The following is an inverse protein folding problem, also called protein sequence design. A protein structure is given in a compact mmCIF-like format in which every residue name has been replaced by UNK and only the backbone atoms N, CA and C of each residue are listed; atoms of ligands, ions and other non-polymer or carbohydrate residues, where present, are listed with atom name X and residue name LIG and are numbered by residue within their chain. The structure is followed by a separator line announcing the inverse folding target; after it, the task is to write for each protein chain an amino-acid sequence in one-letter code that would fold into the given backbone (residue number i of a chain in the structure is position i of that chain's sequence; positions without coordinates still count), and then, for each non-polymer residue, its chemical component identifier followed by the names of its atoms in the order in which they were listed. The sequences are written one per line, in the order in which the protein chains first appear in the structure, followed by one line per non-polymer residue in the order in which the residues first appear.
data_IF_845915677141
#
_entry.id   IF_845915677141
#
_cell.length_a   1.000
_cell.length_b   1.000
_cell.length_c   1.000
_cell.angle_alpha   90.00
_cell.angle_beta   90.00
_cell.angle_gamma   90.00
#
_symmetry.space_group_name_H-M   'P 1'
#
loop_
_entity.id
_entity.type
_entity.pdbx_description
1 polymer ?
#
# COMPACT_ATOMS: atom_id res chain seq x y z
N UNK A 1 5.01 -3.44 20.88
CA UNK A 1 5.07 -4.19 19.58
C UNK A 1 5.00 -5.71 20.11
N UNK A 2 3.99 -5.99 21.29
CA UNK A 2 2.86 -7.11 21.26
C UNK A 2 2.36 -6.63 19.42
N UNK A 3 2.36 -7.93 18.28
CA UNK A 3 2.00 -7.93 17.71
C UNK A 3 1.06 -9.30 17.11
N UNK A 4 -0.55 -8.77 17.60
CA UNK A 4 -1.55 -9.86 17.59
C UNK A 4 -1.60 -9.36 16.10
N UNK A 5 -0.91 -10.21 15.22
CA UNK A 5 -0.83 -10.47 13.47
C UNK A 5 -1.46 -9.19 13.00
N UNK A 6 -0.16 -8.54 13.07
CA UNK A 6 0.35 -7.44 11.86
C UNK A 6 -0.23 -8.01 10.50
N UNK A 7 -1.29 -7.49 10.16
CA UNK A 7 -1.94 -7.95 9.12
C UNK A 7 -1.43 -7.92 7.48
N UNK A 8 -0.15 -7.12 7.75
CA UNK A 8 0.45 -7.19 6.14
C UNK A 8 0.75 -8.66 5.75
N UNK A 9 0.67 -8.67 4.50
CA UNK A 9 0.73 -9.53 3.67
C UNK A 9 2.38 -10.39 3.32
N UNK A 10 3.01 -11.35 3.40
CA UNK A 10 4.13 -11.99 3.48
C UNK A 10 5.03 -11.68 4.91
N UNK A 11 4.02 -11.22 5.74
CA UNK A 11 4.80 -11.23 7.61
C UNK A 11 4.17 -13.00 7.12
N UNK A 12 4.74 -14.17 7.33
CA UNK A 12 4.32 -15.18 8.45
C UNK A 12 3.63 -15.34 9.69
N UNK A 13 3.64 -16.07 10.46
CA UNK A 13 2.66 -16.38 11.68
C UNK A 13 4.13 -16.00 12.50
N UNK A 14 4.15 -15.27 13.81
CA UNK A 14 4.83 -15.13 14.49
C UNK A 14 4.97 -16.01 15.82
N UNK A 15 6.28 -16.56 16.00
CA UNK A 15 6.45 -17.51 17.15
C UNK A 15 7.14 -16.80 18.44
N UNK A 16 6.56 -17.20 19.93
CA UNK A 16 7.48 -16.91 20.43
C UNK A 16 8.75 -17.86 20.34
N UNK A 17 9.76 -17.32 21.17
CA UNK A 17 11.46 -17.61 20.73
C UNK A 17 11.51 -18.96 21.61
N UNK A 18 11.63 -19.96 21.37
CA UNK A 18 11.87 -21.08 21.79
C UNK A 18 13.23 -22.22 21.60
N UNK A 19 14.06 -22.44 22.72
CA UNK A 19 14.89 -23.03 21.89
C UNK A 19 14.96 -24.47 21.32
N UNK A 20 13.44 -25.00 21.31
CA UNK A 20 13.24 -26.39 21.22
C UNK A 20 12.59 -26.21 19.41
N UNK A 21 11.89 -24.68 19.21
CA UNK A 21 11.21 -24.74 18.06
C UNK A 21 12.70 -24.07 16.92
N UNK A 22 13.46 -23.10 17.80
CA UNK A 22 14.45 -22.03 17.02
C UNK A 22 15.84 -22.36 17.52
N UNK A 23 16.75 -22.83 18.50
CA UNK A 23 17.78 -23.44 18.32
C UNK A 23 18.45 -23.52 17.18
N UNK A 24 18.18 -23.89 16.31
CA UNK A 24 18.76 -24.26 14.80
C UNK A 24 18.60 -23.06 14.01
N UNK A 25 18.28 -21.69 14.34
CA UNK A 25 17.78 -20.57 13.47
C UNK A 25 19.52 -19.26 13.53
N UNK A 26 19.55 -19.24 12.24
CA UNK A 26 21.03 -18.41 12.27
C UNK A 26 20.33 -17.33 11.25
N UNK A 27 20.18 -16.28 12.27
CA UNK A 27 19.86 -15.06 12.03
C UNK A 27 21.60 -13.75 10.97
N UNK A 28 20.95 -13.36 9.87
CA UNK A 28 21.60 -12.41 9.16
C UNK A 28 20.82 -11.33 8.58
N UNK A 29 21.65 -10.12 8.01
CA UNK A 29 21.02 -8.79 7.94
C UNK A 29 20.18 -9.32 6.59
N UNK A 30 19.61 -9.00 5.80
CA UNK A 30 19.05 -8.61 4.37
C UNK A 30 19.62 -7.84 4.12
N UNK A 31 19.90 -7.90 2.92
CA UNK A 31 20.30 -6.96 1.76
C UNK A 31 19.86 -5.94 1.20
N UNK A 32 18.32 -6.21 1.72
CA UNK A 32 17.52 -5.30 1.49
C UNK A 32 16.02 -5.41 2.07
N UNK A 33 14.91 -4.79 1.84
CA UNK A 33 13.40 -4.38 2.46
C UNK A 33 12.42 -5.35 1.42
N UNK A 34 12.82 -6.90 0.57
CA UNK A 34 12.11 -7.24 0.00
C UNK A 34 11.22 -7.91 0.54
N UNK A 35 11.40 -8.41 2.28
CA UNK A 35 10.41 -9.02 2.87
C UNK A 35 8.76 -7.91 3.06
N UNK A 36 9.40 -6.52 2.92
CA UNK A 36 8.07 -5.58 3.38
C UNK A 36 7.51 -5.18 1.93
N UNK A 37 7.88 -5.98 0.34
CA UNK A 37 7.70 -5.75 -0.44
C UNK A 37 6.10 -5.49 -0.65
N UNK A 38 5.53 -6.41 -0.22
CA UNK A 38 3.85 -6.81 -0.53
C UNK A 38 3.27 -5.96 0.60
N UNK A 39 3.67 -5.18 1.65
CA UNK A 39 3.30 -4.58 2.60
C UNK A 39 2.69 -3.30 2.51
N UNK A 40 1.25 -2.60 3.08
CA UNK A 40 0.66 -1.71 2.56
C UNK A 40 1.04 -0.86 3.76
N UNK A 41 0.95 -0.94 4.54
CA UNK A 41 1.63 -0.29 6.00
C UNK A 41 2.53 -0.65 6.77
N UNK A 42 3.08 -0.33 8.08
CA UNK A 42 3.96 -0.66 8.89
C UNK A 42 3.72 -0.20 10.23
N UNK A 43 2.97 -0.38 11.42
CA UNK A 43 2.80 -0.05 12.63
C UNK A 43 3.81 1.24 13.13
N UNK A 44 3.16 1.91 13.61
CA UNK A 44 4.11 2.96 14.02
C UNK A 44 4.50 3.19 15.76
N UNK A 45 5.19 3.90 16.38
CA UNK A 45 4.58 3.88 17.67
C UNK A 45 4.87 5.72 17.43
N UNK A 46 4.29 6.32 18.75
CA UNK A 46 4.05 7.86 18.37
C UNK A 46 5.22 8.88 18.51
N UNK A 47 6.00 8.07 19.26
CA UNK A 47 7.56 8.86 19.29
C UNK A 47 8.01 8.72 18.20
N UNK A 48 8.52 8.06 16.81
CA UNK A 48 8.89 7.95 15.68
C UNK A 48 7.52 8.73 14.73
N UNK A 49 6.51 8.60 14.79
CA UNK A 49 5.58 9.10 13.76
C UNK A 49 5.76 10.56 13.01
N UNK A 50 5.89 11.62 13.99
CA UNK A 50 6.69 12.64 13.98
C UNK A 50 7.34 12.75 12.83
N UNK A 51 8.42 12.30 12.71
CA UNK A 51 9.43 12.06 11.83
C UNK A 51 8.91 11.70 10.31
N UNK A 52 8.67 10.24 10.60
CA UNK A 52 8.16 9.22 9.75
C UNK A 52 6.80 10.50 8.30
N UNK A 53 6.18 10.80 9.14
CA UNK A 53 5.30 12.09 8.61
C UNK A 53 5.20 13.18 7.72
N UNK A 54 6.91 13.36 7.53
CA UNK A 54 7.21 14.29 7.35
C UNK A 54 7.32 14.10 5.63
N UNK A 55 7.64 12.46 5.26
CA UNK A 55 7.58 12.24 4.34
C UNK A 55 6.26 11.04 3.53
N UNK A 56 5.91 10.50 4.56
CA UNK A 56 4.93 8.99 4.46
C UNK A 56 3.25 9.51 4.94
N UNK A 57 2.07 9.28 4.44
CA UNK A 57 1.21 9.27 5.46
C UNK A 57 1.11 8.38 6.69
N UNK A 58 0.87 9.10 7.39
CA UNK A 58 0.80 8.33 8.56
C UNK A 58 -0.60 8.47 9.49
N UNK A 59 -1.51 6.84 9.20
CA UNK A 59 -2.75 6.96 9.56
C UNK A 59 -3.17 5.74 10.93
N UNK A 60 -4.39 5.47 11.23
CA UNK A 60 -4.63 4.10 12.03
C UNK A 60 -5.10 3.27 11.18
N UNK A 61 -4.31 1.88 11.62
CA UNK A 61 -4.67 0.84 11.68
C UNK A 61 -5.64 -0.32 12.81
N UNK A 62 -6.98 -0.85 12.71
CA UNK A 62 -7.96 -1.55 13.53
C UNK A 62 -7.01 -2.86 13.99
N UNK A 63 -6.89 -3.28 15.46
CA UNK A 63 -6.45 -4.29 15.81
C UNK A 63 -7.54 -5.28 15.77
N UNK A 64 -7.23 -6.65 15.48
CA UNK A 64 -8.04 -7.65 15.72
C UNK A 64 -8.87 -8.26 17.42
N UNK A 65 -8.20 -7.41 18.20
CA UNK A 65 -8.82 -7.38 19.48
C UNK A 65 -9.74 -6.24 20.27
N UNK A 66 -9.85 -5.62 19.14
CA UNK A 66 -10.58 -4.10 19.43
C UNK A 66 -9.39 -3.20 19.39
N UNK A 67 -9.79 -2.15 19.43
CA UNK A 67 -8.56 -1.13 19.70
C UNK A 67 -8.06 -0.31 17.93
N UNK A 68 -7.29 0.40 18.10
CA UNK A 68 -6.92 0.77 16.82
C UNK A 68 -5.05 1.69 17.54
N UNK A 69 -3.95 1.30 16.14
CA UNK A 69 -2.58 1.72 16.58
C UNK A 69 -2.35 3.03 15.68
N UNK A 70 -1.22 3.52 15.92
CA UNK A 70 -0.86 4.47 14.63
C UNK A 70 0.19 3.29 13.53
N UNK A 71 0.23 3.77 12.05
CA UNK A 71 0.66 2.99 10.85
C UNK A 71 0.93 3.99 9.53
N UNK A 72 2.69 3.84 9.52
CA UNK A 72 2.93 4.49 8.43
C UNK A 72 2.34 3.39 7.31
N UNK A 73 2.11 4.64 6.07
CA UNK A 73 1.98 3.72 4.71
C UNK A 73 3.32 3.78 3.85
N UNK A 74 3.81 2.53 3.23
CA UNK A 74 3.91 2.51 2.87
C UNK A 74 3.96 2.28 0.67
N UNK A 75 3.27 2.62 0.51
CA UNK A 75 2.55 2.81 -0.97
C UNK A 75 1.23 3.47 -0.18
N UNK A 76 1.49 4.59 -1.68
CA UNK A 76 -0.12 5.39 -2.14
C UNK A 76 0.23 5.38 -3.82
N UNK A 77 -0.70 5.75 -4.24
CA UNK A 77 -0.91 6.01 -5.87
C UNK A 77 0.41 7.13 -6.21
N UNK A 78 1.12 6.75 -7.37
CA UNK A 78 2.28 6.86 -7.54
C UNK A 78 3.93 7.18 -6.88
N UNK A 79 3.46 6.66 -5.37
CA UNK A 79 4.56 6.90 -4.28
C UNK A 79 4.88 5.59 -3.68
N UNK A 80 5.76 5.52 -3.66
CA UNK A 80 6.27 3.68 -2.67
C UNK A 80 7.58 4.43 -1.81
N UNK A 81 7.60 3.84 -0.69
CA UNK A 81 8.82 4.17 0.65
C UNK A 81 9.86 3.20 0.30
N UNK A 82 9.79 2.08 -0.98
CA UNK A 82 10.86 0.97 -0.97
C UNK A 82 11.02 1.52 -2.51
N UNK A 83 12.68 1.49 -3.19
CA UNK A 83 12.88 1.60 -4.89
C UNK A 83 12.29 0.55 -5.21
N UNK A 84 12.62 0.24 -6.47
CA UNK A 84 12.19 -0.79 -7.87
C UNK A 84 13.33 -2.39 -7.51
N UNK A 85 14.41 -1.67 -6.17
CA UNK A 85 15.63 -2.63 -5.93
C UNK A 85 15.09 -2.85 -4.27
N UNK A 86 13.96 -2.44 -4.06
CA UNK A 86 13.52 -2.48 -2.56
C UNK A 86 14.65 -1.73 -1.57
N UNK A 87 15.32 -0.79 -1.73
CA UNK A 87 16.16 -0.28 -0.78
C UNK A 87 14.90 0.47 -0.14
N UNK A 88 15.36 1.33 1.16
CA UNK A 88 14.45 2.14 2.00
C UNK A 88 14.74 3.89 1.25
N UNK A 89 13.73 4.31 0.98
CA UNK A 89 13.74 5.64 0.58
C UNK A 89 13.57 6.73 1.35
N UNK A 90 13.43 6.74 2.53
CA UNK A 90 12.80 7.58 3.52
C UNK A 90 14.47 7.99 4.54
N UNK A 91 14.17 9.33 5.13
CA UNK A 91 15.24 9.79 5.79
C UNK A 91 15.09 8.94 7.39
N UNK A 92 14.24 8.49 7.54
CA UNK A 92 13.73 7.81 9.01
C UNK A 92 13.68 6.27 8.88
N UNK A 93 13.83 4.98 8.94
CA UNK A 93 13.43 3.63 8.50
C UNK A 93 12.91 3.29 9.77
N UNK A 94 11.90 3.18 10.05
CA UNK A 94 10.46 2.64 10.85
C UNK A 94 10.87 1.62 11.66
N UNK A 95 10.82 1.12 13.58
CA UNK A 95 11.53 0.91 14.03
C UNK A 95 11.58 -0.66 14.12
N UNK A 96 9.90 -1.20 13.65
CA UNK A 96 9.35 -1.98 12.97
C UNK A 96 10.57 -2.91 11.93
N UNK A 97 10.29 -1.72 10.69
CA UNK A 97 11.06 -2.20 9.51
C UNK A 97 12.60 -2.90 10.27
N UNK A 98 13.58 -1.60 10.96
CA UNK A 98 14.54 -1.73 11.45
C UNK A 98 14.79 -2.84 12.38
N UNK A 99 14.00 -3.87 12.82
CA UNK A 99 13.85 -4.87 14.03
C UNK A 99 13.05 -6.32 13.56
N UNK A 100 13.25 -6.19 12.14
CA UNK A 100 12.25 -7.22 11.69
C UNK A 100 13.89 -8.13 11.36
N UNK A 101 13.45 -9.59 12.00
CA UNK A 101 12.21 -10.46 11.98
C UNK A 101 11.46 -10.06 13.40
N UNK A 102 11.93 -9.82 14.48
CA UNK A 102 12.34 -9.55 15.56
C UNK A 102 11.06 -8.98 16.26
N UNK A 103 10.17 -9.06 17.52
CA UNK A 103 9.38 -8.72 18.07
C UNK A 103 9.08 -8.76 19.54
N UNK A 104 7.91 -8.54 19.84
CA UNK A 104 7.17 -9.10 20.91
C UNK A 104 6.00 -9.66 20.87
N UNK A 105 5.30 -10.18 21.66
CA UNK A 105 3.91 -11.15 21.83
C UNK A 105 3.52 -10.71 23.51
N UNK A 106 1.97 -10.90 23.37
CA UNK A 106 1.54 -11.14 24.73
C UNK A 106 1.17 -12.16 24.54
N UNK A 107 1.74 -13.10 25.66
CA UNK A 107 1.19 -14.03 26.44
C UNK A 107 -0.44 -14.34 26.71
N UNK A 108 -1.16 -15.08 27.27
CA UNK A 108 -2.47 -15.10 27.36
C UNK A 108 -3.11 -14.37 29.27
N UNK A 109 -1.18 -14.82 30.09
CA UNK A 109 -1.27 -14.28 31.24
C UNK A 109 -0.78 -13.21 31.37
N UNK A 110 -0.88 -12.52 29.88
CA UNK A 110 -0.39 -10.95 30.45
C UNK A 110 1.10 -10.43 29.93
N UNK A 111 1.89 -11.21 30.13
CA UNK A 111 3.44 -11.20 30.16
C UNK A 111 3.67 -11.09 28.47
N UNK A 112 4.62 -10.46 28.28
CA UNK A 112 5.23 -9.88 27.36
C UNK A 112 6.42 -10.88 27.13
N UNK A 113 6.25 -11.68 25.70
CA UNK A 113 7.68 -12.59 25.66
C UNK A 113 8.04 -12.08 24.04
N UNK A 114 9.53 -12.53 23.97
CA UNK A 114 10.25 -11.95 22.87
C UNK A 114 9.74 -13.24 21.77
N UNK A 115 9.34 -12.51 20.53
CA UNK A 115 8.85 -13.13 19.66
C UNK A 115 9.48 -13.05 17.82
N UNK A 116 9.78 -13.85 17.33
CA UNK A 116 10.55 -13.94 15.85
C UNK A 116 9.46 -14.32 14.56
N UNK A 117 9.46 -13.64 13.70
CA UNK A 117 9.23 -14.81 12.05
C UNK A 117 9.79 -15.25 11.96
N UNK A 118 10.00 -16.82 12.02
CA UNK A 118 11.04 -17.84 11.36
C UNK A 118 10.90 -18.25 10.07
N UNK A 119 9.92 -18.03 9.33
CA UNK A 119 9.87 -17.49 7.74
C UNK A 119 10.58 -16.72 7.14
N UNK A 120 11.27 -15.62 7.98
CA UNK A 120 11.49 -14.77 7.82
C UNK A 120 13.17 -14.70 6.50
N UNK A 121 12.89 -13.97 5.62
CA UNK A 121 14.33 -14.61 4.46
C UNK A 121 15.70 -13.88 5.33
N UNK A 122 15.68 -13.52 6.76
CA UNK A 122 16.87 -13.09 7.54
C UNK A 122 17.13 -14.86 8.46
N UNK A 123 16.61 -15.97 7.84
CA UNK A 123 17.19 -16.96 8.91
C UNK A 123 17.14 -18.17 7.83
N UNK A 124 17.20 -17.54 6.42
CA UNK A 124 17.21 -18.72 4.83
C UNK A 124 19.14 -18.71 4.50
N UNK A 125 19.58 -18.31 5.39
CA UNK A 125 21.17 -17.97 4.71
C UNK A 125 22.21 -18.41 5.77
N UNK A 126 23.34 -18.16 5.47
CA UNK A 126 24.56 -18.13 6.45
C UNK A 126 24.63 -17.36 7.32
N UNK A 127 24.33 -17.23 8.53
CA UNK A 127 24.07 -16.14 9.67
C UNK A 127 24.64 -16.77 11.26
N UNK A 128 24.50 -15.65 11.84
CA UNK A 128 25.08 -15.71 14.03
C UNK A 128 24.11 -16.86 14.69
N UNK A 129 24.05 -17.43 15.03
CA UNK A 129 23.50 -18.17 15.93
C UNK A 129 22.35 -17.39 17.17
N UNK A 130 21.06 -17.30 17.05
CA UNK A 130 20.43 -16.40 18.09
C UNK A 130 20.43 -17.51 19.45
N UNK A 131 20.64 -18.43 19.86
CA UNK A 131 20.22 -19.38 20.99
C UNK A 131 21.40 -19.96 20.96
N UNK A 132 22.40 -20.14 22.04
CA UNK A 132 23.27 -21.32 22.16
C UNK A 132 23.06 -22.45 22.65
N UNK A 133 23.71 -23.37 22.51
CA UNK A 133 23.62 -25.16 22.81
C UNK A 133 22.73 -25.34 24.41
N UNK A 134 23.47 -24.21 24.85
CA UNK A 134 22.58 -24.12 26.76
C UNK A 134 20.46 -23.72 26.76
N UNK A 135 20.44 -23.27 25.68
CA UNK A 135 19.04 -22.79 25.58
C UNK A 135 19.21 -21.24 25.75
N UNK A 136 20.50 -20.99 26.30
CA UNK A 136 20.20 -19.04 26.37
C UNK A 136 20.45 -18.46 25.10
N UNK A 137 20.29 -16.83 25.20
CA UNK A 137 20.52 -16.35 23.88
C UNK A 137 21.73 -15.62 23.66
N UNK A 138 22.27 -15.77 22.65
CA UNK A 138 23.83 -15.15 22.68
C UNK A 138 23.78 -13.92 22.48
N UNK A 139 25.12 -13.69 22.29
CA UNK A 139 25.38 -11.78 22.46
C UNK A 139 25.02 -11.43 21.39
N UNK A 140 24.72 -11.79 19.95
CA UNK A 140 24.09 -11.22 18.58
C UNK A 140 22.68 -10.94 19.63
N UNK A 141 21.71 -12.17 20.26
CA UNK A 141 20.58 -11.97 20.59
C UNK A 141 20.26 -10.94 21.81
N UNK A 142 21.43 -10.83 22.50
CA UNK A 142 21.18 -9.55 23.45
C UNK A 142 21.18 -8.56 23.35
N UNK A 143 21.85 -8.22 22.19
CA UNK A 143 21.94 -6.70 21.32
C UNK A 143 20.84 -6.86 20.90
N UNK A 144 19.81 -7.53 19.81
CA UNK A 144 18.56 -7.40 19.45
C UNK A 144 17.85 -6.86 20.60
N UNK A 145 17.62 -7.97 22.18
CA UNK A 145 16.65 -7.25 22.80
C UNK A 145 17.06 -5.98 23.38
N UNK A 146 18.24 -5.58 23.66
CA UNK A 146 18.49 -4.26 24.16
C UNK A 146 17.89 -3.21 23.16
N UNK A 147 17.78 -3.53 21.91
CA UNK A 147 17.63 -2.54 21.00
C UNK A 147 15.50 -2.94 20.87
N UNK A 148 15.17 -4.05 21.13
CA UNK A 148 13.59 -3.77 21.12
C UNK A 148 13.04 -3.42 22.56
N UNK A 149 13.25 -3.62 23.70
CA UNK A 149 13.06 -3.02 24.08
C UNK A 149 12.45 -1.67 24.79
N UNK A 150 13.36 -0.55 23.98
CA UNK A 150 12.88 1.13 24.00
C UNK A 150 11.41 1.20 23.08
N UNK A 151 11.77 0.12 22.13
CA UNK A 151 10.46 0.54 21.01
C UNK A 151 9.18 -0.06 21.45
N UNK A 152 9.36 -1.49 22.42
CA UNK A 152 7.82 -1.66 22.88
C UNK A 152 7.30 -0.95 23.93
N UNK A 153 8.36 -0.53 24.48
CA UNK A 153 8.06 0.89 25.93
C UNK A 153 7.34 1.93 25.23
N UNK A 154 7.82 2.53 23.74
CA UNK A 154 6.93 3.23 23.02
C UNK A 154 5.80 3.28 22.91
N UNK A 155 5.86 1.95 22.20
CA UNK A 155 3.67 1.15 22.00
C UNK A 155 3.37 0.98 23.07
N UNK A 156 3.99 0.38 24.02
CA UNK A 156 3.17 0.76 25.21
C UNK A 156 2.38 2.02 25.75
N UNK A 157 3.43 2.87 25.65
CA UNK A 157 3.40 4.46 25.63
C UNK A 157 1.93 4.93 24.88
N UNK A 158 2.05 4.21 23.63
CA UNK A 158 0.88 4.59 22.73
C UNK A 158 -0.37 4.24 23.13
N UNK A 159 -0.74 3.17 23.30
CA UNK A 159 -1.54 2.61 23.85
C UNK A 159 -2.89 3.62 24.67
N UNK A 160 -2.28 4.37 25.24
CA UNK A 160 -3.50 5.41 26.56
C UNK A 160 -3.73 6.29 25.25
N UNK A 161 -2.87 6.66 24.08
CA UNK A 161 -3.29 7.97 23.54
C UNK A 161 -4.00 6.95 22.22
N UNK A 162 -4.31 6.01 22.36
CA UNK A 162 -5.25 5.56 21.39
C UNK A 162 -6.68 5.33 22.10
N UNK A 163 -6.87 4.99 23.12
CA UNK A 163 -7.76 4.56 23.81
C UNK A 163 -8.20 6.13 23.91
N UNK A 164 -8.13 7.46 24.02
CA UNK A 164 -7.79 8.82 24.33
C UNK A 164 -8.50 8.67 23.05
N UNK A 165 -8.02 8.66 21.88
CA UNK A 165 -8.39 9.02 20.56
C UNK A 165 -9.59 8.27 20.13
N UNK A 166 -10.23 6.99 20.24
CA UNK A 166 -11.11 6.29 20.53
C UNK A 166 -12.28 6.55 21.14
N UNK A 167 -12.02 6.97 22.18
CA UNK A 167 -13.57 8.06 22.97
C UNK A 167 -14.10 9.10 22.43
N UNK A 168 -13.25 9.63 21.60
CA UNK A 168 -13.69 10.94 20.77
C UNK A 168 -14.46 11.12 19.55
N UNK A 169 -14.52 9.21 19.27
CA UNK A 169 -15.31 8.68 18.27
C UNK A 169 -15.32 9.45 16.62
N UNK A 170 -14.08 9.87 16.40
CA UNK A 170 -13.99 10.77 15.80
C UNK A 170 -12.81 10.01 13.83
N UNK A 171 -12.83 8.63 14.34
CA UNK A 171 -12.17 8.36 13.44
C UNK A 171 -13.46 7.34 12.03
N UNK A 172 -12.71 7.79 10.75
CA UNK A 172 -13.46 7.09 9.77
C UNK A 172 -12.87 6.10 8.89
N UNK A 173 -13.25 5.20 8.28
CA UNK A 173 -12.64 4.25 7.62
C UNK A 173 -12.15 5.08 6.05
N UNK A 174 -10.82 4.43 5.78
CA UNK A 174 -10.34 4.81 4.62
C UNK A 174 -9.55 3.83 3.81
N UNK A 175 -10.04 3.25 2.84
CA UNK A 175 -10.18 1.62 2.01
C UNK A 175 -8.94 1.74 0.96
N UNK A 176 -8.10 1.97 1.09
CA UNK A 176 -6.40 1.40 -0.14
C UNK A 176 -7.08 0.34 -1.10
N UNK A 177 -6.80 -0.05 -2.14
CA UNK A 177 -6.94 -1.20 -3.13
C UNK A 177 -4.97 -1.12 -3.44
N UNK A 178 -4.83 -2.75 -3.31
CA UNK A 178 -3.60 -3.06 -2.78
C UNK A 178 -3.56 -4.08 -4.27
N UNK A 179 -2.57 -4.31 -5.60
CA UNK A 179 -2.35 -5.56 -6.73
C UNK A 179 -1.28 -6.53 -5.48
N UNK A 180 -1.75 -7.50 -5.69
CA UNK A 180 -0.63 -8.55 -5.23
C UNK A 180 0.00 -9.30 -6.25
N UNK A 181 0.82 -9.68 -6.52
CA UNK A 181 2.00 -10.78 -6.80
C UNK A 181 1.08 -11.71 -7.60
N UNK A 182 0.26 -12.13 -7.41
CA UNK A 182 -0.54 -13.06 -8.23
C UNK A 182 -1.43 -11.80 -9.04
N UNK A 183 -1.33 -10.74 -9.36
CA UNK A 183 -2.01 -10.19 -9.90
C UNK A 183 -3.96 -9.50 -9.54
N UNK A 184 -4.36 -10.38 -8.33
CA UNK A 184 -5.22 -10.31 -7.43
C UNK A 184 -5.77 -8.86 -6.87
N UNK A 185 -6.94 -8.42 -6.99
CA UNK A 185 -6.74 -6.70 -6.14
C UNK A 185 -7.28 -7.29 -4.71
N UNK A 186 -6.11 -6.64 -3.94
CA UNK A 186 -7.35 -6.50 -2.46
C UNK A 186 -7.77 -5.47 -2.04
N UNK A 187 -8.90 -5.56 -1.06
CA UNK A 187 -9.11 -4.09 0.06
C UNK A 187 -8.38 -4.21 1.09
N UNK A 188 -8.38 -3.24 1.94
CA UNK A 188 -7.45 -2.92 3.33
C UNK A 188 -8.22 -1.65 3.65
N UNK A 189 -8.61 -1.85 4.68
CA UNK A 189 -9.37 -0.70 5.39
C UNK A 189 -8.65 0.11 6.73
N UNK A 190 -7.76 1.09 6.98
CA UNK A 190 -6.93 2.07 7.60
C UNK A 190 -8.06 3.02 8.49
N UNK A 191 -7.98 3.63 9.25
CA UNK A 191 -8.79 5.01 9.76
C UNK A 191 -8.11 6.11 9.85
N UNK A 192 -8.89 6.97 9.45
CA UNK A 192 -8.24 8.12 9.40
C UNK A 192 -9.21 9.27 10.40
N UNK A 193 -8.76 10.70 10.63
CA UNK A 193 -9.33 11.88 11.79
C UNK A 193 -9.33 13.45 10.15
N UNK A 194 -10.10 12.64 9.42
CA UNK A 194 -10.08 13.91 8.30
C UNK A 194 -10.34 15.27 8.88
N UNK A 195 -11.11 15.52 10.22
CA UNK A 195 -11.38 17.17 10.67
C UNK A 195 -10.31 17.35 11.31
N UNK A 196 -9.42 18.61 10.47
CA UNK A 196 -8.83 19.08 11.63
C UNK A 196 -9.53 20.35 12.39
N UNK A 197 -11.07 20.13 12.99
CA UNK A 197 -11.56 20.79 13.82
C UNK A 197 -10.95 20.14 15.06
N UNK A 198 -10.80 18.82 15.10
CA UNK A 198 -11.05 18.09 16.55
C UNK A 198 -9.42 18.44 17.44
N UNK A 199 -8.52 18.59 16.83
CA UNK A 199 -6.99 19.17 17.45
C UNK A 199 -7.71 20.74 18.44
N UNK A 200 -8.71 20.99 18.27
CA UNK A 200 -8.99 22.31 19.16
C UNK A 200 -9.61 21.96 20.24
N UNK A 201 -9.94 20.91 20.31
CA UNK A 201 -10.50 20.09 21.38
C UNK A 201 -9.79 20.49 22.98
N UNK A 202 -9.60 21.33 23.99
CA UNK A 202 -9.40 21.34 25.31
C UNK A 202 -8.87 20.02 26.01
N UNK A 203 -9.73 18.95 25.77
CA UNK A 203 -10.23 17.73 26.84
C UNK A 203 -8.55 16.57 26.20
N UNK A 204 -7.87 17.22 25.22
CA UNK A 204 -6.91 16.48 24.49
C UNK A 204 -5.71 16.47 25.42
N UNK A 205 -4.93 15.34 25.17
CA UNK A 205 -3.36 15.10 26.18
C UNK A 205 -2.67 15.95 25.06
N UNK A 206 -1.69 16.20 25.51
CA UNK A 206 -0.45 17.38 24.72
C UNK A 206 0.12 16.31 23.68
N UNK A 207 0.39 14.52 23.65
CA UNK A 207 0.67 13.95 22.66
C UNK A 207 0.02 13.27 21.97
N UNK A 208 -1.70 13.41 22.21
CA UNK A 208 -2.45 13.17 21.42
C UNK A 208 -2.88 14.05 20.37
N UNK A 209 -3.14 15.43 20.56
CA UNK A 209 -2.71 16.62 20.21
C UNK A 209 -2.13 16.27 18.59
N UNK A 210 -0.61 16.73 19.33
CA UNK A 210 0.65 16.20 18.88
C UNK A 210 0.49 15.36 17.33
N UNK A 211 -0.16 13.81 18.21
CA UNK A 211 -0.36 12.59 16.79
C UNK A 211 -1.69 12.96 15.98
N UNK A 212 -2.48 13.33 16.27
CA UNK A 212 -3.89 14.03 15.26
C UNK A 212 -3.32 15.70 14.18
N UNK A 213 -2.50 16.32 15.00
CA UNK A 213 -1.74 17.22 13.89
C UNK A 213 -1.17 16.55 13.10
N UNK A 214 0.07 15.46 13.08
CA UNK A 214 0.79 15.13 12.18
C UNK A 214 0.57 14.27 11.58
N UNK A 215 -1.43 13.34 11.83
CA UNK A 215 -1.68 12.34 11.05
C UNK A 215 -2.29 12.88 9.89
N UNK A 216 -3.19 14.70 10.37
CA UNK A 216 -4.17 15.39 9.02
C UNK A 216 -2.97 16.19 8.30
N UNK A 217 -1.44 16.74 8.84
CA UNK A 217 -0.49 16.95 7.91
C UNK A 217 -0.22 16.17 6.87
N UNK A 218 -0.13 15.04 7.05
CA UNK A 218 0.82 13.70 6.69
C UNK A 218 -0.32 13.25 5.48
N UNK A 219 -1.33 13.03 5.60
CA UNK A 219 -2.32 12.97 4.95
C UNK A 219 -3.47 13.72 4.15
N UNK A 220 -2.79 14.99 4.28
CA UNK A 220 -3.48 16.05 3.09
C UNK A 220 -3.39 15.80 2.42
N UNK A 221 -2.70 14.97 1.53
CA UNK A 221 -3.26 14.64 -0.41
C UNK A 221 -3.98 13.73 -0.25
N UNK A 222 -3.94 12.88 0.26
CA UNK A 222 -4.84 11.82 0.52
C UNK A 222 -6.81 12.17 0.71
N UNK A 223 -6.66 13.02 1.61
CA UNK A 223 -7.85 13.84 1.61
C UNK A 223 -8.69 14.48 0.71
N UNK A 224 -7.52 15.48 0.17
CA UNK A 224 -8.07 16.20 -0.97
C UNK A 224 -8.53 15.21 -1.49
N UNK A 225 -7.24 14.09 -2.48
CA UNK A 225 -8.41 12.83 -3.00
C UNK A 225 -9.69 12.75 -2.99
N UNK A 226 -9.76 12.17 -1.79
CA UNK A 226 -11.29 11.94 -1.39
C UNK A 226 -12.26 12.73 -1.70
N UNK A 227 -12.51 14.17 -1.20
CA UNK A 227 -13.33 14.58 -1.52
C UNK A 227 -13.42 14.72 -3.25
N UNK A 228 -12.40 15.09 -3.88
CA UNK A 228 -12.75 15.18 -5.20
C UNK A 228 -13.34 13.95 -5.84
N UNK A 229 -13.74 12.44 -5.03
CA UNK A 229 -14.25 11.55 -5.83
C UNK A 229 -15.54 12.06 -5.13
N UNK A 230 -15.94 12.31 -4.24
CA UNK A 230 -17.50 12.69 -3.75
C UNK A 230 -18.11 13.61 -3.84
N UNK A 231 -17.75 14.59 -4.70
CA UNK A 231 -18.51 15.85 -5.34
C UNK A 231 -19.39 15.30 -6.89
N UNK A 232 -20.67 15.74 -6.98
CA UNK A 232 -21.84 15.31 -7.76
C UNK A 232 -21.50 16.72 -9.00
N UNK A 233 -21.60 16.87 -10.06
CA UNK A 233 -21.32 17.25 -10.91
C UNK A 233 -22.77 17.75 -11.55
N UNK A 234 -22.68 18.92 -10.94
CA UNK A 234 -24.36 19.89 -11.00
C UNK A 234 -24.46 20.80 -12.64
N UNK A 235 -25.53 19.60 -13.25
CA UNK A 235 -25.77 20.61 -14.60
C UNK A 235 -24.88 21.65 -15.12
N UNK A 236 -25.23 22.05 -16.50
CA UNK A 236 -25.43 23.59 -17.20
C UNK A 236 -26.25 23.14 -18.46
N UNK A 237 -27.21 23.85 -18.51
CA UNK A 237 -28.52 23.85 -19.32
C UNK A 237 -27.75 24.16 -20.83
N UNK A 238 -28.60 23.66 -21.89
CA UNK A 238 -28.83 24.11 -23.06
C UNK A 238 -30.24 23.84 -23.66
N UNK A 239 -31.46 24.51 -24.44
CA UNK A 239 -32.05 23.97 -24.50
C UNK A 239 -32.06 23.69 -26.21
N UNK A 240 -33.52 23.06 -26.88
CA UNK A 240 -33.45 22.00 -27.86
C UNK A 240 -33.61 22.41 -29.37
N UNK A 241 -33.24 22.04 -30.23
CA UNK A 241 -33.21 21.62 -32.18
C UNK A 241 -34.07 20.95 -32.16
N UNK A 242 -35.60 21.06 -32.54
CA UNK A 242 -36.73 19.48 -33.20
C UNK A 242 -36.07 19.08 -34.75
N UNK A 243 -36.34 17.92 -34.70
CA UNK A 243 -37.04 17.26 -35.81
C UNK A 243 -38.02 16.30 -35.28
N UNK A 244 -39.05 15.83 -36.52
CA UNK A 244 -39.76 14.56 -35.67
C UNK A 244 -40.09 13.61 -36.95
N UNK A 245 -39.41 12.62 -37.03
CA UNK A 245 -40.41 11.25 -37.03
C UNK A 245 -40.22 9.63 -36.67
N UNK A 246 -41.24 9.09 -36.33
CA UNK A 246 -41.58 7.75 -35.70
C UNK A 246 -42.04 6.80 -37.21
N UNK A 247 -42.16 5.37 -36.85
CA UNK A 247 -41.65 4.42 -35.36
C UNK A 247 -40.66 3.81 -35.92
N UNK A 248 -40.64 1.88 -35.66
CA UNK A 248 -41.37 0.95 -34.67
C UNK A 248 -40.53 -0.04 -33.84
N UNK A 249 -40.91 -0.79 -32.98
CA UNK A 249 -40.66 -2.08 -32.66
C UNK A 249 -39.23 -2.31 -31.77
N UNK A 250 -39.38 -2.91 -30.52
CA UNK A 250 -38.71 -4.13 -29.66
C UNK A 250 -36.99 -3.87 -29.52
N UNK A 251 -37.34 -3.59 -28.29
CA UNK A 251 -36.35 -4.35 -27.35
C UNK A 251 -35.14 -3.71 -26.26
N UNK A 252 -34.97 -4.28 -25.12
CA UNK A 252 -33.88 -4.14 -24.34
C UNK A 252 -32.77 -3.53 -24.05
N UNK A 253 -33.13 -2.65 -22.47
CA UNK A 253 -32.09 -1.83 -22.22
C UNK A 253 -30.30 -2.40 -22.06
N UNK A 254 -29.81 -1.42 -21.60
CA UNK A 254 -28.39 -1.78 -20.85
C UNK A 254 -28.03 0.06 -20.56
N UNK A 255 -28.01 0.61 -19.33
CA UNK A 255 -26.92 1.64 -19.65
C UNK A 255 -25.51 1.63 -19.58
N UNK A 256 -24.95 2.35 -20.19
CA UNK A 256 -22.97 2.32 -19.99
C UNK A 256 -22.87 3.96 -19.55
N UNK A 257 -22.31 4.87 -18.84
CA UNK A 257 -20.88 4.89 -17.84
C UNK A 257 -19.87 5.62 -19.12
N UNK A 258 -19.32 6.45 -18.15
CA UNK A 258 -18.27 7.53 -18.88
C UNK A 258 -17.01 7.12 -18.05
N UNK A 259 -16.10 7.60 -18.91
CA UNK A 259 -14.46 8.20 -18.59
C UNK A 259 -14.16 6.55 -18.14
N UNK A 260 -13.11 5.78 -19.43
CA UNK A 260 -12.06 5.03 -19.07
C UNK A 260 -11.29 6.17 -20.27
N UNK A 261 -9.75 5.77 -20.06
CA UNK A 261 -8.64 6.51 -20.85
C UNK A 261 -9.22 5.59 -22.36
N UNK A 262 -9.80 6.37 -22.87
CA UNK A 262 -9.96 6.73 -24.77
C UNK A 262 -8.83 5.47 -25.59
N UNK A 263 -8.65 4.44 -25.40
CA UNK A 263 -7.81 3.53 -26.16
C UNK A 263 -7.97 4.10 -27.78
N UNK A 264 -9.23 4.41 -28.69
CA UNK A 264 -9.20 5.19 -29.41
C UNK A 264 -8.54 6.11 -29.72
N UNK A 265 -8.74 7.15 -29.09
CA UNK A 265 -7.76 8.40 -29.20
C UNK A 265 -6.26 8.14 -29.21
N UNK A 266 -6.04 7.28 -28.04
CA UNK A 266 -4.70 6.87 -27.89
C UNK A 266 -4.13 6.19 -29.53
N UNK A 267 -4.86 5.36 -30.19
CA UNK A 267 -4.98 4.65 -31.34
C UNK A 267 -4.59 5.77 -32.60
N UNK A 268 -5.57 6.88 -32.42
CA UNK A 268 -5.84 7.82 -33.13
C UNK A 268 -4.10 8.60 -33.22
N UNK A 269 -3.88 8.96 -32.27
CA UNK A 269 -2.42 9.99 -31.86
C UNK A 269 -1.52 8.53 -32.54
N UNK A 270 -1.31 7.89 -32.11
CA UNK A 270 -0.52 6.86 -32.65
C UNK A 270 -0.49 6.76 -34.61
N UNK A 271 -1.30 6.83 -35.15
CA UNK A 271 -1.92 7.35 -36.62
C UNK A 271 -1.71 8.31 -36.89
N UNK A 272 -1.83 9.61 -36.37
CA UNK A 272 -1.25 10.72 -36.27
C UNK A 272 0.07 10.93 -36.54
N UNK A 273 1.02 10.51 -35.82
CA UNK A 273 2.36 10.61 -35.18
C UNK A 273 2.96 9.80 -35.91
N UNK A 274 2.71 9.00 -36.61
CA UNK A 274 3.70 8.10 -37.48
C UNK A 274 3.05 7.96 -38.95
N UNK A 275 2.13 8.58 -39.61
CA UNK A 275 1.63 8.70 -40.71
C UNK A 275 0.88 7.36 -41.35
N UNK A 276 0.11 6.41 -40.33
CA UNK A 276 -0.48 5.37 -40.98
C UNK A 276 -1.78 5.40 -40.50
N UNK A 277 -2.45 4.05 -40.99
CA UNK A 277 -3.57 4.14 -41.21
C UNK A 277 -4.25 2.75 -39.65
N UNK A 278 -5.75 3.04 -39.36
CA UNK A 278 -5.97 1.68 -38.37
C UNK A 278 -6.10 0.28 -39.03
N UNK A 279 -5.76 0.84 -40.15
CA UNK A 279 -5.77 -0.96 -40.88
C UNK A 279 -4.10 -1.43 -41.12
N UNK A 280 -3.55 -0.54 -41.36
CA UNK A 280 -2.19 -0.55 -41.31
C UNK A 280 -1.80 -0.98 -39.90
N UNK A 281 -1.99 -0.82 -38.65
CA UNK A 281 -1.85 -1.02 -37.70
C UNK A 281 -2.13 -2.56 -37.22
N UNK A 282 -3.43 -3.00 -37.65
CA UNK A 282 -3.73 -4.36 -37.95
C UNK A 282 -3.34 -5.32 -38.49
N UNK A 283 -2.80 -4.55 -39.67
CA UNK A 283 -2.50 -5.01 -40.78
C UNK A 283 -0.83 -6.26 -40.81
N UNK A 284 -0.48 -7.40 -41.61
CA UNK A 284 0.75 -8.02 -41.39
C UNK A 284 1.77 -7.03 -41.91
N UNK A 285 1.39 -5.97 -42.66
CA UNK A 285 2.55 -5.30 -43.02
C UNK A 285 3.88 -4.66 -42.14
N UNK A 286 5.30 -4.69 -42.64
CA UNK A 286 6.43 -4.26 -41.68
C UNK A 286 7.09 -2.85 -41.88
N UNK A 287 6.42 -2.21 -42.74
CA UNK A 287 7.28 -0.87 -42.85
C UNK A 287 7.94 -0.36 -41.39
N UNK A 288 8.67 0.33 -42.13
CA UNK A 288 9.18 0.49 -40.63
C UNK A 288 8.38 1.98 -40.00
N UNK A 289 7.55 2.68 -40.69
CA UNK A 289 6.62 3.66 -39.61
C UNK A 289 5.69 2.91 -39.04
N UNK A 290 4.98 1.27 -39.31
CA UNK A 290 4.37 0.90 -38.84
C UNK A 290 4.75 0.20 -37.74
N UNK A 291 6.19 -0.29 -37.84
CA UNK A 291 6.92 -0.82 -36.92
C UNK A 291 7.11 -0.25 -35.46
N UNK A 292 7.33 1.19 -35.93
CA UNK A 292 7.59 2.50 -35.16
C UNK A 292 6.32 2.91 -34.48
N UNK A 293 4.89 3.04 -35.10
CA UNK A 293 3.33 2.97 -35.00
C UNK A 293 3.04 2.25 -33.53
N UNK A 294 3.50 0.83 -33.84
CA UNK A 294 3.27 -0.50 -33.36
C UNK A 294 3.82 -0.43 -31.73
N UNK A 295 5.07 -0.13 -31.81
CA UNK A 295 5.82 -0.01 -30.67
C UNK A 295 6.03 0.99 -29.48
N UNK A 296 5.33 2.15 -29.92
CA UNK A 296 5.09 3.34 -29.62
C UNK A 296 3.47 2.95 -28.65
N UNK A 297 2.56 2.79 -29.57
CA UNK A 297 1.67 2.41 -29.17
C UNK A 297 1.16 1.27 -28.32
N UNK A 298 2.57 0.39 -28.24
CA UNK A 298 2.26 -0.91 -27.25
C UNK A 298 2.75 -0.78 -25.80
N UNK A 299 4.09 0.77 -26.04
CA UNK A 299 4.34 1.64 -24.87
C UNK A 299 3.69 2.00 -24.19
N UNK A 300 2.81 2.75 -24.81
CA UNK A 300 2.33 3.56 -23.97
C UNK A 300 0.76 3.03 -23.59
N UNK A 301 0.33 2.05 -24.26
CA UNK A 301 -0.94 1.23 -23.74
C UNK A 301 -0.44 0.18 -22.30
N UNK A 302 0.86 -0.05 -22.27
CA UNK A 302 1.85 -0.83 -21.22
C UNK A 302 2.00 0.28 -19.83
N UNK A 303 1.90 1.24 -20.24
CA UNK A 303 2.29 2.26 -19.22
C UNK A 303 0.90 3.05 -18.89
N UNK A 304 -0.53 2.88 -19.55
CA UNK A 304 -1.60 3.08 -18.98
C UNK A 304 -2.41 1.96 -18.27
N UNK A 305 -1.81 0.96 -18.41
CA UNK A 305 -2.53 -0.62 -18.16
C UNK A 305 -3.65 -1.32 -18.95
N UNK A 306 -3.88 -0.36 -20.07
CA UNK A 306 -5.27 -0.47 -20.97
C UNK A 306 -4.23 -1.44 -21.90
N UNK A 307 -3.76 -2.28 -22.09
CA UNK A 307 -3.21 -3.78 -23.40
C UNK A 307 -4.14 -4.43 -23.89
N UNK A 308 -5.19 -4.81 -22.88
CA UNK A 308 -6.41 -5.47 -23.00
C UNK A 308 -7.27 -4.80 -24.32
N UNK A 309 -7.70 -3.99 -23.46
CA UNK A 309 -8.61 -2.97 -24.38
C UNK A 309 -8.34 -2.47 -25.70
N UNK A 310 -6.92 -2.15 -25.93
CA UNK A 310 -5.91 -1.81 -27.15
C UNK A 310 -6.23 -3.73 -27.81
N UNK A 311 -5.67 -4.49 -27.47
CA UNK A 311 -5.99 -5.66 -28.15
C UNK A 311 -7.73 -6.30 -28.79
N UNK A 312 -8.57 -5.88 -27.75
CA UNK A 312 -9.67 -5.80 -28.40
C UNK A 312 -9.65 -4.78 -29.54
N UNK A 313 -9.44 -3.45 -29.54
CA UNK A 313 -9.79 -2.37 -30.52
C UNK A 313 -8.79 -3.23 -32.09
N UNK A 314 -7.44 -3.11 -31.68
CA UNK A 314 -6.84 -3.67 -32.98
C UNK A 314 -7.21 -5.49 -33.70
N UNK A 315 -7.88 -5.83 -32.89
CA UNK A 315 -8.02 -7.60 -33.32
C UNK A 315 -7.24 -8.06 -33.45
N UNK A 316 -6.24 -8.25 -32.41
CA UNK A 316 -5.10 -8.92 -31.71
C UNK A 316 -5.16 -9.76 -30.38
N UNK A 317 -4.50 -10.64 -30.26
CA UNK A 317 -4.06 -11.03 -29.07
C UNK A 317 -2.88 -10.04 -27.79
N UNK A 318 -3.40 -9.79 -26.70
CA UNK A 318 -2.02 -9.30 -26.01
C UNK A 318 -0.89 -9.85 -25.81
N UNK A 319 -0.52 -10.83 -25.97
CA UNK A 319 0.84 -11.57 -26.65
C UNK A 319 1.39 -11.65 -27.59
N UNK A 320 0.58 -10.95 -28.72
CA UNK A 320 1.33 -9.91 -30.14
C UNK A 320 1.33 -8.44 -29.82
N UNK A 321 0.59 -8.45 -29.32
CA UNK A 321 1.19 -6.49 -28.93
C UNK A 321 1.90 -6.41 -27.98
N UNK A 322 2.70 -7.28 -27.15
CA UNK A 322 3.59 -7.18 -26.70
C UNK A 322 4.56 -7.69 -26.93
N UNK A 323 4.71 -8.09 -28.54
CA UNK A 323 5.49 -8.79 -29.09
C UNK A 323 6.37 -7.27 -30.24
N UNK A 324 5.57 -6.12 -29.70
CA UNK A 324 5.98 -4.78 -30.39
C UNK A 324 7.30 -3.76 -29.26
N UNK A 325 7.33 -4.11 -28.05
CA UNK A 325 8.36 -4.14 -27.68
C UNK A 325 9.13 -5.05 -27.39
#
# INVERSE_FOLDING_TARGET
MSTPENNQRNTGRSEVLSPERHGSLRFHKANNFAFAAEWLYVPVHYKEAGRLARQFPVLFYPLPSGGVMPCMLLKTKGKYALSAQMNWQGSVLPDVMRLYPFGFSKLENGLTSLALYPAAPHFSGKGEKIITSKGKPTQRMRGIIKQLMPVEKAFEQTQPLMKELLALKVLQPMTFSLRRGDGKRSRITLLACPDFSVIKNKSLSSDLRTLLYIHQQSCRSLFKQIKTADTPEQSAEARPATVKNKPADKSAAKSKTSDAVDVKDMIKSACDRFGVSLDDLRSRKRSDAIKRAREALATDASACDCLPELAIQLERSVDTIKKWV
#
